data_IF_284248821935
#
_entry.id   IF_284248821935
#
_cell.length_a   1.000
_cell.length_b   1.000
_cell.length_c   1.000
_cell.angle_alpha   90.00
_cell.angle_beta   90.00
_cell.angle_gamma   90.00
#
_symmetry.space_group_name_H-M   'P 1'
#
loop_
_entity.id
_entity.type
_entity.pdbx_description
1 polymer ?
#
# COMPACT_ATOMS: atom_id res chain seq x y z
N UNK A 1 26.63 -51.34 1.58
CA UNK A 1 26.20 -50.01 1.56
C UNK A 1 24.83 -49.21 0.59
N UNK A 2 24.34 -49.40 -0.19
CA UNK A 2 22.99 -48.93 -0.74
C UNK A 2 21.75 -48.49 0.05
N UNK A 3 21.80 -48.78 1.04
CA UNK A 3 20.35 -49.02 2.05
C UNK A 3 20.68 -47.59 2.97
N UNK A 4 22.05 -47.90 3.08
CA UNK A 4 22.15 -45.97 4.11
C UNK A 4 21.44 -44.94 3.28
N UNK A 5 21.94 -44.63 2.27
CA UNK A 5 21.90 -43.64 1.25
C UNK A 5 20.47 -43.10 1.53
N UNK A 6 19.54 -44.37 0.83
CA UNK A 6 18.38 -43.90 0.94
C UNK A 6 17.60 -43.73 2.08
N UNK A 7 17.86 -43.84 3.35
CA UNK A 7 17.40 -43.47 4.68
C UNK A 7 17.91 -41.81 4.98
N UNK A 8 18.97 -41.18 4.64
CA UNK A 8 19.33 -39.51 4.52
C UNK A 8 18.62 -38.77 3.29
N UNK A 9 17.98 -39.13 2.55
CA UNK A 9 17.21 -38.44 1.15
C UNK A 9 15.86 -38.22 1.79
N UNK A 10 14.88 -39.23 2.85
CA UNK A 10 13.83 -38.66 3.10
C UNK A 10 13.68 -37.99 4.41
N UNK A 11 14.75 -37.48 5.31
CA UNK A 11 15.16 -36.09 6.02
C UNK A 11 15.02 -35.15 5.99
N UNK A 12 16.18 -34.62 4.84
CA UNK A 12 15.88 -33.91 4.08
C UNK A 12 14.85 -33.09 3.53
N UNK A 13 13.70 -33.52 3.58
CA UNK A 13 12.92 -33.34 2.52
C UNK A 13 11.45 -32.65 2.90
N UNK A 14 11.55 -32.72 4.86
CA UNK A 14 10.82 -32.27 5.44
C UNK A 14 11.12 -31.11 6.07
N UNK A 15 12.45 -30.61 6.06
CA UNK A 15 12.97 -29.38 6.83
C UNK A 15 12.66 -27.85 5.61
N UNK A 16 12.24 -28.44 4.47
CA UNK A 16 11.53 -26.97 3.80
C UNK A 16 10.42 -26.74 3.37
N UNK A 17 9.74 -27.38 4.55
CA UNK A 17 7.53 -26.82 4.70
C UNK A 17 7.87 -26.23 5.95
N UNK A 18 8.47 -25.98 6.71
CA UNK A 18 8.25 -25.14 8.01
C UNK A 18 8.64 -23.52 8.10
N UNK A 19 8.63 -22.98 6.77
CA UNK A 19 8.52 -21.31 6.62
C UNK A 19 6.92 -20.50 6.26
N UNK A 20 6.54 -21.22 6.62
CA UNK A 20 4.65 -20.88 6.81
C UNK A 20 4.87 -19.86 7.74
N UNK A 21 5.14 -18.05 6.58
CA UNK A 21 4.90 -16.98 7.50
C UNK A 21 4.04 -17.26 8.79
N UNK A 22 3.79 -17.07 9.87
CA UNK A 22 2.83 -17.01 11.14
C UNK A 22 2.70 -15.56 11.22
N UNK A 23 1.55 -15.30 10.17
CA UNK A 23 0.80 -13.94 10.02
C UNK A 23 -0.94 -14.37 9.98
N UNK A 24 -1.26 -15.04 10.43
CA UNK A 24 -2.27 -15.70 10.57
C UNK A 24 -3.11 -15.12 11.97
N UNK A 25 -3.41 -13.59 12.33
CA UNK A 25 -3.68 -13.93 13.79
C UNK A 25 -4.79 -12.52 13.40
N UNK A 26 -6.03 -12.36 14.02
CA UNK A 26 -6.75 -11.27 14.03
C UNK A 26 -6.61 -10.31 14.57
N UNK A 27 -6.21 -8.96 14.33
CA UNK A 27 -5.55 -7.66 14.95
C UNK A 27 -7.13 -7.35 15.28
N UNK A 28 -7.86 -6.94 17.06
CA UNK A 28 -8.98 -6.19 17.09
C UNK A 28 -8.46 -4.84 17.68
N UNK A 29 -8.94 -3.82 17.16
CA UNK A 29 -8.47 -2.53 17.19
C UNK A 29 -10.05 -2.04 17.97
N UNK A 30 -10.13 -1.20 18.97
CA UNK A 30 -11.10 -0.27 19.46
C UNK A 30 -10.81 0.90 18.80
N UNK A 31 -11.89 1.12 18.18
CA UNK A 31 -11.65 2.70 17.47
C UNK A 31 -12.34 3.79 18.61
N UNK A 32 -12.08 5.01 18.87
CA UNK A 32 -12.61 5.75 19.13
C UNK A 32 -14.11 6.35 18.88
N UNK A 33 -14.36 6.13 17.79
CA UNK A 33 -16.07 6.14 17.07
C UNK A 33 -16.15 5.26 15.86
N UNK A 34 -17.34 5.54 15.09
CA UNK A 34 -17.23 5.05 13.91
C UNK A 34 -17.23 5.75 12.95
N UNK A 35 -16.11 5.49 11.44
CA UNK A 35 -15.92 6.44 10.37
C UNK A 35 -16.66 7.35 9.82
N UNK A 36 -17.11 8.60 9.58
CA UNK A 36 -18.29 9.24 8.62
C UNK A 36 -17.48 8.55 7.37
N UNK A 37 -16.85 8.32 6.69
CA UNK A 37 -16.77 7.73 5.23
C UNK A 37 -15.10 6.54 5.25
N UNK A 38 -15.32 6.13 4.33
CA UNK A 38 -13.93 5.76 3.44
C UNK A 38 -13.07 6.41 2.57
N UNK A 39 -13.55 7.41 2.18
CA UNK A 39 -12.68 8.38 1.04
C UNK A 39 -11.87 9.24 2.04
N UNK A 40 -10.70 8.90 2.42
CA UNK A 40 -10.01 10.01 2.86
C UNK A 40 -9.37 11.74 2.27
N UNK A 41 -10.14 11.79 0.90
CA UNK A 41 -9.83 12.79 0.37
C UNK A 41 -11.26 13.90 0.70
N UNK A 42 -12.05 13.54 1.40
CA UNK A 42 -13.92 14.06 1.88
C UNK A 42 -13.78 14.48 3.32
N UNK A 43 -13.39 13.50 3.90
CA UNK A 43 -12.98 13.56 5.31
C UNK A 43 -11.42 14.16 5.92
N UNK A 44 -11.60 14.72 7.03
CA UNK A 44 -10.72 14.83 7.47
C UNK A 44 -10.45 14.61 9.72
N UNK A 45 -11.22 13.61 9.96
CA UNK A 45 -10.87 13.17 10.95
C UNK A 45 -9.54 11.54 11.00
N UNK A 46 -9.17 11.80 12.47
CA UNK A 46 -8.10 10.41 12.72
C UNK A 46 -8.73 9.12 12.82
N UNK A 47 -10.20 8.96 13.38
CA UNK A 47 -10.85 7.66 13.64
C UNK A 47 -11.21 7.25 11.84
N UNK A 48 -11.49 8.79 10.42
CA UNK A 48 -11.55 8.43 8.95
C UNK A 48 -10.68 7.86 8.71
N UNK A 49 -9.64 7.77 8.57
CA UNK A 49 -7.93 7.99 8.11
C UNK A 49 -7.28 6.65 8.96
N UNK A 50 -7.99 5.80 9.88
CA UNK A 50 -7.73 4.90 10.95
C UNK A 50 -8.70 3.80 10.11
N UNK A 51 -9.80 3.95 9.72
CA UNK A 51 -10.24 2.79 9.20
C UNK A 51 -10.44 2.85 7.61
N UNK A 52 -9.47 4.28 6.90
CA UNK A 52 -9.23 3.59 5.07
C UNK A 52 -7.70 4.21 5.18
N UNK A 53 -7.69 5.60 5.24
CA UNK A 53 -6.27 5.47 4.37
C UNK A 53 -5.16 5.13 5.25
N UNK A 54 -4.88 4.80 6.43
CA UNK A 54 -3.74 3.90 7.34
C UNK A 54 -3.72 2.66 6.64
N UNK A 55 -4.69 1.72 6.38
CA UNK A 55 -4.87 0.24 6.01
C UNK A 55 -4.81 0.26 4.54
N UNK A 56 -5.38 0.81 3.62
CA UNK A 56 -6.10 0.36 2.32
C UNK A 56 -5.48 1.16 1.02
N UNK A 57 -5.38 2.32 1.49
CA UNK A 57 -4.38 3.59 0.42
C UNK A 57 -3.09 3.10 0.74
N UNK A 58 -2.32 3.83 -0.47
CA UNK A 58 -1.18 4.44 -0.52
C UNK A 58 -0.82 5.51 -1.02
N UNK A 59 0.37 6.70 -0.42
CA UNK A 59 0.90 7.82 -1.13
C UNK A 59 2.24 8.04 -2.08
N UNK A 60 2.00 8.99 -3.31
CA UNK A 60 3.39 9.41 -3.89
C UNK A 60 4.64 8.61 -2.48
N UNK A 61 4.32 9.82 -1.59
CA UNK A 61 5.95 9.51 -0.44
C UNK A 61 4.74 9.04 0.91
N UNK A 62 5.88 8.61 1.47
CA UNK A 62 4.99 7.94 3.28
C UNK A 62 6.22 8.42 4.12
N UNK A 63 5.65 8.02 5.25
CA UNK A 63 6.69 8.69 6.09
C UNK A 63 6.59 7.16 7.11
N UNK A 64 7.85 6.78 7.17
CA UNK A 64 8.38 5.69 8.23
C UNK A 64 7.50 6.12 9.67
N UNK A 65 7.59 4.27 9.75
CA UNK A 65 6.76 4.40 11.67
C UNK A 65 8.10 5.41 12.15
N UNK A 66 7.20 6.24 12.90
CA UNK A 66 7.82 6.93 14.15
C UNK A 66 8.88 8.10 13.60
N UNK A 67 9.41 8.26 12.12
CA UNK A 67 10.17 9.46 11.39
C UNK A 67 8.82 10.38 10.87
N UNK A 68 9.57 11.44 10.44
CA UNK A 68 8.62 12.60 10.15
C UNK A 68 9.46 13.21 8.33
N UNK A 69 10.63 12.21 8.43
CA UNK A 69 11.37 12.53 6.86
C UNK A 69 10.44 11.62 6.05
N UNK A 70 9.95 11.95 4.71
CA UNK A 70 9.30 11.58 3.57
C UNK A 70 10.39 10.57 3.21
N UNK A 71 9.54 9.59 2.95
CA UNK A 71 10.36 8.21 2.34
C UNK A 71 10.26 7.96 0.71
N UNK A 72 10.22 6.92 0.05
CA UNK A 72 9.39 6.31 -1.23
C UNK A 72 8.08 5.66 -0.96
N UNK A 73 7.30 5.86 -1.49
CA UNK A 73 5.47 4.90 -1.46
C UNK A 73 5.50 4.37 -2.55
N UNK A 74 4.51 5.31 -3.63
CA UNK A 74 4.47 4.77 -4.80
C UNK A 74 5.25 5.89 -5.87
N UNK A 75 5.62 6.44 -5.73
CA UNK A 75 7.06 6.97 -6.22
C UNK A 75 7.94 6.71 -5.65
N UNK A 76 8.86 5.95 -6.65
CA UNK A 76 10.35 5.68 -6.23
C UNK A 76 11.30 6.40 -5.78
N UNK A 77 11.22 7.65 -6.47
CA UNK A 77 12.09 8.50 -6.25
C UNK A 77 11.48 9.85 -7.24
N UNK A 78 11.67 11.29 -6.72
CA UNK A 78 11.29 12.35 -7.46
C UNK A 78 12.50 13.35 -7.60
N UNK A 79 12.84 14.18 -8.68
CA UNK A 79 13.82 15.05 -9.30
C UNK A 79 12.89 16.54 -8.67
N UNK A 80 12.65 17.32 -8.24
CA UNK A 80 12.64 18.85 -8.51
C UNK A 80 13.80 19.81 -8.92
N UNK A 81 13.05 20.61 -9.73
CA UNK A 81 13.67 21.88 -10.39
C UNK A 81 14.45 22.67 -10.06
N UNK A 82 14.77 23.30 -10.32
CA UNK A 82 16.36 24.53 -9.75
C UNK A 82 15.19 25.62 -8.73
N UNK A 83 14.31 25.68 -9.47
CA UNK A 83 12.96 27.11 -9.25
C UNK A 83 12.21 26.60 -7.96
N UNK A 84 12.00 25.31 -7.57
CA UNK A 84 11.28 24.59 -6.62
C UNK A 84 10.04 24.47 -7.24
N UNK A 85 9.60 24.89 -8.63
CA UNK A 85 8.11 25.00 -9.18
C UNK A 85 7.95 23.38 -10.15
N UNK A 86 8.74 22.40 -10.52
CA UNK A 86 8.63 21.55 -11.16
C UNK A 86 8.74 20.50 -10.17
N UNK A 87 7.58 19.44 -9.51
CA UNK A 87 8.50 18.31 -9.21
C UNK A 87 8.45 17.08 -10.80
N UNK A 88 8.52 16.18 -10.58
CA UNK A 88 8.98 14.83 -11.33
C UNK A 88 8.92 13.80 -10.46
N UNK A 89 7.68 12.87 -10.10
CA UNK A 89 7.80 12.02 -9.34
C UNK A 89 7.58 11.06 -10.29
N UNK A 90 8.89 10.00 -9.95
CA UNK A 90 8.99 8.33 -10.78
C UNK A 90 8.22 7.58 -10.29
N UNK A 91 7.49 6.80 -10.73
CA UNK A 91 6.16 5.86 -10.23
C UNK A 91 6.78 4.78 -10.42
N UNK A 92 6.50 3.42 -9.38
CA UNK A 92 6.92 2.13 -9.38
C UNK A 92 5.68 1.38 -9.98
N UNK A 93 6.52 0.05 -10.45
CA UNK A 93 5.59 -0.36 -11.58
C UNK A 93 5.68 -1.38 -10.77
N UNK A 94 4.66 -2.49 -11.76
CA UNK A 94 4.13 -3.65 -10.45
C UNK A 94 3.18 -3.79 -9.74
N UNK A 95 2.67 -2.38 -9.21
CA UNK A 95 1.72 -2.28 -8.09
C UNK A 95 0.17 -2.33 -8.82
N UNK A 96 -0.49 -3.79 -7.95
CA UNK A 96 -1.62 -3.99 -8.46
C UNK A 96 -2.60 -3.05 -6.88
N UNK A 97 -3.82 -3.03 -7.81
CA UNK A 97 -4.89 -2.84 -7.30
C UNK A 97 -5.66 -3.34 -6.39
N UNK A 98 -6.74 -3.93 -5.47
CA UNK A 98 -7.28 -4.59 -4.67
C UNK A 98 -8.29 -5.11 -5.55
N UNK A 99 -8.67 -6.21 -5.44
CA UNK A 99 -9.67 -7.26 -5.96
C UNK A 99 -11.03 -7.11 -5.30
N UNK A 100 -11.98 -6.46 -5.39
CA UNK A 100 -13.40 -7.20 -4.68
C UNK A 100 -13.96 -7.81 -5.73
N UNK A 101 -15.08 -8.50 -4.82
CA UNK A 101 -16.37 -9.02 -5.30
C UNK A 101 -17.21 -8.30 -6.38
N UNK A 102 -17.18 -6.33 -6.46
CA UNK A 102 -17.72 -5.31 -7.32
C UNK A 102 -16.55 -4.78 -8.46
N UNK A 103 -15.04 -4.98 -8.11
CA UNK A 103 -14.03 -4.49 -9.08
C UNK A 103 -12.85 -5.47 -9.02
N UNK A 104 -12.30 -5.54 -10.01
CA UNK A 104 -11.45 -6.37 -10.87
C UNK A 104 -10.69 -5.30 -11.40
N UNK A 105 -9.15 -5.05 -11.16
CA UNK A 105 -8.54 -4.09 -11.82
C UNK A 105 -7.70 -4.86 -13.53
N UNK A 106 -8.21 -4.16 -14.65
CA UNK A 106 -7.95 -5.06 -16.14
C UNK A 106 -6.23 -4.28 -16.20
N UNK A 107 -5.69 -3.74 -15.31
CA UNK A 107 -4.45 -2.93 -15.29
C UNK A 107 -4.10 -2.56 -13.93
N UNK A 108 -2.40 -2.09 -13.80
CA UNK A 108 -1.77 -1.71 -12.40
C UNK A 108 -1.69 -0.42 -12.69
N UNK A 109 -1.03 -0.07 -11.08
CA UNK A 109 -0.95 1.88 -11.22
C UNK A 109 -0.11 2.18 -12.03
N UNK A 110 -0.53 3.25 -12.60
CA UNK A 110 0.08 4.08 -13.41
C UNK A 110 -0.35 5.58 -13.35
N UNK A 111 0.08 6.40 -14.19
CA UNK A 111 -0.08 8.13 -13.79
C UNK A 111 -1.44 8.34 -13.82
N UNK A 112 -2.38 7.77 -14.94
CA UNK A 112 -3.75 8.15 -14.81
C UNK A 112 -4.04 8.00 -13.43
N UNK A 113 -4.05 7.15 -12.58
CA UNK A 113 -4.49 7.33 -11.23
C UNK A 113 -3.94 8.69 -10.29
N UNK A 114 -2.82 8.82 -10.34
CA UNK A 114 -2.76 9.81 -10.00
C UNK A 114 -2.97 11.24 -10.13
N UNK A 115 -3.28 11.38 -11.40
CA UNK A 115 -3.93 12.72 -12.48
C UNK A 115 -5.04 12.94 -12.02
N UNK A 116 -6.10 11.19 -11.93
CA UNK A 116 -7.62 11.33 -11.62
C UNK A 116 -7.47 11.74 -10.17
N UNK A 117 -6.74 11.57 -8.79
CA UNK A 117 -6.94 11.76 -7.55
C UNK A 117 -6.70 13.25 -7.50
N UNK A 118 -5.81 13.83 -7.92
CA UNK A 118 -5.36 15.33 -7.84
C UNK A 118 -6.72 16.20 -8.89
N UNK A 119 -6.84 15.48 -9.85
CA UNK A 119 -7.76 16.13 -10.66
C UNK A 119 -9.33 16.39 -9.92
N UNK A 120 -9.95 15.20 -9.51
CA UNK A 120 -11.08 15.10 -8.48
C UNK A 120 -10.77 15.69 -7.44
N UNK A 121 -9.93 16.56 -6.43
CA UNK A 121 -9.49 17.39 -5.48
C UNK A 121 -9.75 18.81 -6.02
N UNK A 122 -8.63 18.93 -7.23
CA UNK A 122 -9.02 20.66 -7.62
C UNK A 122 -10.70 20.54 -7.76
N UNK A 123 -11.20 20.13 -8.86
CA UNK A 123 -12.69 20.28 -8.99
C UNK A 123 -14.01 20.66 -8.38
N UNK A 124 -13.73 19.76 -6.87
CA UNK A 124 -14.64 20.35 -6.03
C UNK A 124 -14.62 21.64 -5.82
N UNK A 125 -13.05 22.12 -5.64
CA UNK A 125 -12.75 23.48 -5.74
C UNK A 125 -13.72 24.85 -6.30
N UNK A 126 -14.08 24.38 -7.41
CA UNK A 126 -14.89 25.18 -8.84
C UNK A 126 -16.27 24.67 -7.83
N UNK A 127 -17.33 24.42 -7.26
CA UNK A 127 -18.22 24.30 -6.98
C UNK A 127 -18.81 24.88 -5.81
N UNK A 128 -17.91 25.36 -5.35
CA UNK A 128 -18.44 26.26 -4.17
C UNK A 128 -17.90 28.03 -4.23
#
# INVERSE_FOLDING_TARGET
>A
MKKVAQKVLYGALFSAFACSAQAAGTLVYCSEGSPAGFDSAQYNTGTDFDASARSVYNTLLLFPRGETKAAPGLAESFDVSDDGLVYTFHLRKGVKWHTTKYFTPTREFNADDVVYTFDRLGKQRKRL
#
